data_IF_626076551772
#
_entry.id   IF_626076551772
#
_cell.length_a   1.000
_cell.length_b   1.000
_cell.length_c   1.000
_cell.angle_alpha   90.00
_cell.angle_beta   90.00
_cell.angle_gamma   90.00
#
_symmetry.space_group_name_H-M   'P 1'
#
loop_
_entity.id
_entity.type
_entity.pdbx_description
1 polymer ?
#
# COMPACT_ATOMS: atom_id res chain seq x y z
N UNK A 1 -21.38 57.45 -14.00
CA UNK A 1 -21.01 56.67 -15.13
C UNK A 1 -18.98 55.84 -14.85
N UNK A 2 -18.89 55.34 -13.93
CA UNK A 2 -17.29 54.83 -13.36
C UNK A 2 -17.57 53.80 -13.57
N UNK A 3 -17.53 52.38 -14.35
CA UNK A 3 -17.63 50.96 -14.07
C UNK A 3 -16.30 51.09 -13.66
N UNK A 4 -16.32 49.96 -12.05
CA UNK A 4 -15.72 49.14 -11.65
C UNK A 4 -15.74 47.90 -13.02
N UNK A 5 -14.28 47.58 -13.25
CA UNK A 5 -14.33 46.10 -13.70
C UNK A 5 -14.41 44.94 -12.62
N UNK A 6 -14.81 43.69 -12.54
CA UNK A 6 -14.39 43.02 -11.40
C UNK A 6 -12.86 42.37 -11.36
N UNK A 7 -12.40 42.28 -10.73
CA UNK A 7 -11.01 41.59 -11.15
C UNK A 7 -10.53 40.42 -11.64
N UNK A 8 -9.81 40.32 -13.16
CA UNK A 8 -9.71 39.10 -13.43
C UNK A 8 -9.41 38.08 -12.88
N UNK A 9 -10.25 37.18 -13.34
CA UNK A 9 -9.92 35.32 -12.52
C UNK A 9 -8.31 35.12 -12.95
N UNK A 10 -7.54 34.96 -11.96
CA UNK A 10 -6.36 34.14 -12.25
C UNK A 10 -6.66 32.88 -12.99
N UNK A 11 -6.57 32.58 -14.40
CA UNK A 11 -6.34 31.18 -14.87
C UNK A 11 -4.99 31.33 -14.35
N UNK A 12 -4.82 30.64 -13.66
CA UNK A 12 -3.03 29.47 -13.39
C UNK A 12 -3.98 28.38 -13.98
N UNK A 13 -3.43 28.22 -15.31
CA UNK A 13 -3.09 26.57 -15.77
C UNK A 13 -1.99 25.98 -15.04
N UNK A 14 -2.50 25.21 -14.13
CA UNK A 14 -1.63 24.40 -13.51
C UNK A 14 -1.11 23.18 -14.47
N UNK A 15 -0.99 22.80 -15.26
CA UNK A 15 -0.59 21.78 -15.91
C UNK A 15 0.51 21.07 -15.18
N UNK A 16 0.70 19.67 -14.84
CA UNK A 16 0.87 19.01 -14.15
C UNK A 16 2.14 18.81 -14.77
N UNK A 17 3.64 18.79 -13.78
CA UNK A 17 4.88 19.23 -14.57
C UNK A 17 5.41 17.52 -15.48
N UNK A 18 4.27 16.85 -15.13
CA UNK A 18 4.62 15.04 -15.40
C UNK A 18 3.32 14.57 -14.99
N UNK A 19 3.17 13.91 -16.02
CA UNK A 19 1.92 13.11 -16.39
C UNK A 19 2.12 11.71 -16.62
N UNK A 20 1.53 10.58 -16.58
CA UNK A 20 1.31 9.29 -17.09
C UNK A 20 1.41 8.84 -18.74
N UNK A 21 2.38 8.28 -18.79
CA UNK A 21 2.48 7.90 -20.06
C UNK A 21 1.04 7.69 -21.06
N UNK A 22 1.10 7.30 -22.08
CA UNK A 22 0.01 6.67 -23.00
C UNK A 22 0.13 5.30 -22.77
N UNK A 23 -1.08 4.41 -22.64
CA UNK A 23 -1.31 2.75 -22.52
C UNK A 23 -0.71 2.43 -24.25
N UNK A 24 0.26 1.35 -23.74
CA UNK A 24 0.90 0.47 -25.10
C UNK A 24 0.28 -0.89 -25.12
N UNK A 25 0.53 -1.80 -26.26
CA UNK A 25 0.38 -2.48 -26.68
C UNK A 25 0.68 -4.01 -25.72
N UNK A 26 2.04 -3.54 -24.88
CA UNK A 26 2.47 -4.48 -23.79
C UNK A 26 1.52 -4.61 -22.43
N UNK A 27 1.58 -6.26 -21.96
CA UNK A 27 0.41 -5.83 -20.51
C UNK A 27 1.27 -6.54 -19.43
N UNK A 28 1.13 -6.61 -18.42
CA UNK A 28 1.10 -7.76 -17.47
C UNK A 28 0.33 -7.88 -16.93
N UNK A 29 -0.12 -9.03 -17.01
CA UNK A 29 -1.32 -9.67 -17.49
C UNK A 29 -2.23 -8.52 -18.09
N UNK A 30 -3.57 -8.60 -17.45
CA UNK A 30 -3.96 -7.55 -18.60
C UNK A 30 -3.91 -6.26 -18.21
N UNK A 31 -3.22 -5.83 -17.69
CA UNK A 31 -3.21 -4.37 -17.04
C UNK A 31 -2.00 -3.76 -18.07
N UNK A 32 -2.21 -2.87 -19.09
CA UNK A 32 -1.39 -2.11 -19.83
C UNK A 32 -0.48 -1.55 -19.21
N UNK A 33 1.13 -1.78 -19.96
CA UNK A 33 2.03 -1.09 -19.77
C UNK A 33 2.65 0.38 -20.13
N UNK A 34 2.17 1.47 -19.57
CA UNK A 34 2.74 2.85 -20.05
C UNK A 34 3.68 3.20 -20.40
N UNK A 35 3.91 4.29 -21.50
CA UNK A 35 5.22 4.66 -22.00
C UNK A 35 5.96 5.53 -21.27
N UNK A 36 6.94 5.39 -21.29
CA UNK A 36 7.78 5.67 -20.31
C UNK A 36 8.09 7.49 -20.21
N UNK A 37 7.66 8.10 -20.14
CA UNK A 37 7.77 9.90 -19.60
C UNK A 37 8.98 10.36 -18.75
N UNK A 38 9.70 9.43 -17.97
CA UNK A 38 10.65 9.63 -17.04
C UNK A 38 9.76 10.38 -15.57
N UNK A 39 8.52 10.22 -15.64
CA UNK A 39 7.56 10.15 -14.15
C UNK A 39 8.64 10.02 -12.95
N UNK A 40 8.80 10.70 -12.19
CA UNK A 40 9.40 10.67 -11.05
C UNK A 40 8.99 9.90 -9.48
N UNK A 41 7.84 9.59 -9.86
CA UNK A 41 7.08 8.76 -9.32
C UNK A 41 6.66 7.31 -9.41
N UNK A 42 7.37 6.37 -10.59
CA UNK A 42 7.62 5.67 -10.74
C UNK A 42 8.25 4.31 -9.70
N UNK A 43 7.84 3.72 -8.97
CA UNK A 43 8.78 2.96 -7.93
C UNK A 43 9.57 2.06 -8.61
N UNK A 44 10.88 2.19 -7.93
CA UNK A 44 12.18 1.32 -8.62
C UNK A 44 11.63 0.33 -7.05
N UNK A 45 12.06 -1.23 -7.83
CA UNK A 45 11.88 -2.27 -7.30
C UNK A 45 13.46 -2.57 -6.51
N UNK A 46 13.81 -2.57 -5.06
CA UNK A 46 14.83 -3.50 -4.80
C UNK A 46 15.25 -5.04 -5.23
N UNK A 47 14.06 -5.60 -5.51
CA UNK A 47 14.13 -7.04 -6.07
C UNK A 47 12.44 -7.12 -7.12
N UNK A 48 13.15 -7.69 -8.05
CA UNK A 48 11.79 -7.84 -9.77
C UNK A 48 10.75 -8.40 -9.28
N UNK A 49 10.77 -9.65 -8.52
CA UNK A 49 9.79 -10.52 -7.73
C UNK A 49 8.69 -10.50 -6.67
N UNK A 50 7.82 -10.95 -7.69
CA UNK A 50 6.72 -10.75 -6.46
C UNK A 50 6.23 -12.12 -6.71
N UNK A 51 5.83 -12.52 -5.16
CA UNK A 51 5.14 -14.32 -5.27
C UNK A 51 4.04 -14.10 -5.23
N UNK A 52 2.98 -14.37 -6.87
CA UNK A 52 1.69 -14.32 -6.62
C UNK A 52 0.98 -15.54 -6.04
N UNK A 53 -0.21 -15.27 -5.62
CA UNK A 53 -0.98 -15.96 -5.12
C UNK A 53 -1.84 -16.79 -5.55
N UNK A 54 -2.55 -17.70 -5.70
CA UNK A 54 -3.62 -18.70 -5.78
C UNK A 54 -4.94 -17.85 -4.97
N UNK A 55 -5.97 -16.99 -5.44
CA UNK A 55 -7.01 -16.05 -4.62
C UNK A 55 -8.48 -16.67 -4.96
N UNK A 56 -8.54 -17.04 -6.46
CA UNK A 56 -10.26 -17.65 -7.02
C UNK A 56 -9.98 -18.33 -7.99
N UNK A 57 -10.72 -19.70 -7.68
CA UNK A 57 -10.08 -20.55 -8.21
C UNK A 57 -8.65 -20.77 -8.68
N UNK A 58 -8.91 -21.06 -9.84
CA UNK A 58 -7.12 -20.97 -10.45
C UNK A 58 -6.50 -19.50 -10.92
N UNK A 59 -7.15 -18.40 -10.58
CA UNK A 59 -6.40 -17.23 -10.59
C UNK A 59 -5.62 -16.68 -9.54
N UNK A 60 -4.63 -16.13 -9.65
CA UNK A 60 -3.64 -15.23 -9.00
C UNK A 60 -4.29 -13.78 -8.57
N UNK A 61 -3.82 -12.99 -7.53
CA UNK A 61 -3.94 -11.97 -6.72
C UNK A 61 -3.11 -11.02 -7.98
N UNK A 62 -2.18 -11.36 -8.60
CA UNK A 62 -2.11 -10.59 -10.02
C UNK A 62 -2.81 -10.20 -11.04
N UNK A 63 -3.34 -11.71 -11.59
CA UNK A 63 -4.28 -11.28 -12.41
C UNK A 63 -5.45 -10.61 -12.17
N UNK A 64 -6.34 -11.19 -10.74
CA UNK A 64 -7.38 -10.59 -10.30
C UNK A 64 -7.39 -8.51 -10.02
N UNK A 65 -6.29 -8.37 -9.44
CA UNK A 65 -5.92 -7.07 -9.37
C UNK A 65 -5.90 -6.43 -10.39
N UNK A 66 -4.79 -7.14 -12.14
CA UNK A 66 -5.06 -6.15 -12.82
C UNK A 66 -5.85 -6.13 -14.00
N UNK A 67 -6.90 -7.17 -13.83
CA UNK A 67 -7.77 -7.04 -14.54
C UNK A 67 -9.05 -6.15 -14.10
N UNK A 68 -8.94 -6.04 -12.62
CA UNK A 68 -9.87 -5.14 -12.19
C UNK A 68 -9.53 -3.91 -12.24
N UNK A 69 -8.41 -3.45 -12.22
CA UNK A 69 -7.72 -1.91 -12.59
C UNK A 69 -7.86 -1.69 -14.25
N UNK A 70 -7.91 -3.01 -14.62
CA UNK A 70 -7.91 -2.47 -16.49
C UNK A 70 -9.76 -2.24 -16.69
N UNK A 71 -10.19 -2.43 -15.90
CA UNK A 71 -12.11 -1.75 -16.26
C UNK A 71 -12.58 -0.71 -15.30
N UNK A 72 -11.15 -0.48 -14.47
CA UNK A 72 -11.44 1.05 -14.15
C UNK A 72 -11.92 1.01 -12.81
N UNK A 73 -11.84 -0.32 -12.24
CA UNK A 73 -12.25 -0.88 -10.79
C UNK A 73 -11.46 0.37 -9.76
N UNK A 74 -11.62 0.55 -8.65
CA UNK A 74 -10.81 0.28 -7.56
C UNK A 74 -10.58 -0.89 -6.98
N UNK A 75 -9.30 -0.96 -6.18
CA UNK A 75 -9.21 -2.35 -5.56
C UNK A 75 -8.85 -2.04 -3.95
N UNK A 76 -9.66 -2.88 -3.13
CA UNK A 76 -8.96 -3.31 -1.81
C UNK A 76 -8.16 -4.86 -1.53
N UNK A 77 -6.89 -4.34 -1.00
CA UNK A 77 -6.63 -5.68 -0.74
C UNK A 77 -6.38 -5.60 0.88
N UNK A 78 -7.48 -7.00 1.32
CA UNK A 78 -7.21 -7.35 2.87
C UNK A 78 -7.18 -8.45 3.23
N UNK A 79 -6.05 -8.42 3.97
CA UNK A 79 -5.55 -9.53 4.54
C UNK A 79 -4.34 -9.43 6.27
N UNK A 80 -3.97 -10.29 6.52
CA UNK A 80 -2.78 -10.28 7.59
C UNK A 80 -1.81 -9.00 7.67
N UNK A 81 -1.13 -8.19 8.78
CA UNK A 81 -0.29 -7.22 8.21
C UNK A 81 1.37 -8.35 7.73
N UNK A 82 2.02 -7.85 6.78
CA UNK A 82 3.36 -8.60 6.19
C UNK A 82 2.95 -9.37 4.97
N UNK A 83 2.01 -10.13 4.81
CA UNK A 83 1.22 -10.47 3.24
C UNK A 83 1.46 -9.71 1.90
N UNK A 84 2.39 -8.57 1.96
CA UNK A 84 2.80 -7.89 1.00
C UNK A 84 1.49 -7.55 -0.06
N UNK A 85 0.85 -6.82 0.30
CA UNK A 85 -0.21 -6.29 -0.25
C UNK A 85 0.15 -4.52 -0.64
N UNK A 86 1.11 -4.11 0.19
CA UNK A 86 0.99 -2.51 -0.19
C UNK A 86 2.81 -2.96 -1.68
N UNK A 87 2.92 -3.97 -1.27
CA UNK A 87 4.12 -4.57 -2.15
C UNK A 87 3.84 -4.90 -3.34
N UNK A 88 2.68 -5.19 -3.55
CA UNK A 88 1.71 -5.76 -4.66
C UNK A 88 1.31 -4.66 -5.81
N UNK A 89 0.53 -3.52 -5.02
CA UNK A 89 0.52 -2.39 -5.83
C UNK A 89 1.66 -1.21 -5.96
N UNK A 90 2.96 -1.53 -5.77
CA UNK A 90 4.60 -0.96 -5.87
C UNK A 90 4.83 -2.07 -7.15
N UNK A 91 4.86 -3.61 -6.93
CA UNK A 91 5.39 -4.07 -7.91
C UNK A 91 4.46 -3.67 -9.70
N UNK A 92 3.33 -3.53 -9.01
CA UNK A 92 2.43 -3.58 -10.30
C UNK A 92 2.70 -2.33 -11.16
N UNK A 93 3.08 -1.22 -10.14
CA UNK A 93 3.17 0.10 -10.47
C UNK A 93 4.34 -0.04 -11.47
N UNK A 94 5.26 -0.48 -10.94
CA UNK A 94 7.09 -0.69 -11.15
C UNK A 94 7.12 -1.56 -12.90
N UNK A 95 6.21 -2.37 -12.60
CA UNK A 95 6.41 -3.59 -13.99
C UNK A 95 4.87 -2.86 -14.94
N UNK A 96 4.25 -1.93 -14.47
CA UNK A 96 3.37 -1.41 -15.92
C UNK A 96 3.52 0.36 -16.17
N UNK A 97 5.05 0.60 -15.47
CA UNK A 97 5.35 2.24 -15.82
C UNK A 97 4.53 3.26 -15.12
N UNK A 98 3.73 2.91 -14.13
CA UNK A 98 2.95 3.87 -13.79
C UNK A 98 3.65 4.69 -12.09
N UNK A 99 3.22 5.41 -12.26
CA UNK A 99 3.29 6.39 -10.94
C UNK A 99 2.72 6.02 -9.50
N UNK A 100 3.47 6.08 -8.38
CA UNK A 100 2.75 5.45 -7.24
C UNK A 100 2.66 6.52 -6.11
N UNK A 101 1.59 7.45 -5.92
CA UNK A 101 1.09 7.89 -5.27
C UNK A 101 0.92 7.59 -3.76
N UNK A 102 1.43 7.67 -2.99
CA UNK A 102 1.24 6.64 -2.18
C UNK A 102 0.48 7.93 -0.45
N UNK A 103 -0.38 7.48 0.32
CA UNK A 103 -0.09 7.66 1.89
C UNK A 103 -0.96 6.55 2.62
N UNK A 104 -0.33 6.70 3.66
CA UNK A 104 -0.78 5.49 4.99
C UNK A 104 -1.42 6.42 5.88
N UNK A 105 -2.21 6.14 6.20
CA UNK A 105 -3.56 6.17 6.67
C UNK A 105 -3.55 5.87 8.32
N UNK A 106 -4.38 7.35 9.48
CA UNK A 106 -4.08 7.23 10.77
C UNK A 106 -5.88 7.54 11.14
N UNK A 107 -5.74 7.78 12.63
CA UNK A 107 -6.74 8.24 13.07
C UNK A 107 -6.60 9.99 13.36
N UNK A 108 -5.04 10.01 12.69
CA UNK A 108 -4.85 11.70 12.80
C UNK A 108 -4.48 12.25 11.48
N UNK A 109 -4.78 11.67 10.85
CA UNK A 109 -4.78 11.62 9.21
C UNK A 109 -5.84 12.73 8.71
N UNK A 110 -5.89 13.59 7.72
CA UNK A 110 -6.43 14.96 7.85
C UNK A 110 -7.13 15.09 6.06
N UNK A 111 -8.39 15.25 5.65
CA UNK A 111 -8.63 15.74 4.53
C UNK A 111 -7.95 16.48 3.37
N UNK A 112 -6.52 17.74 4.12
CA UNK A 112 -5.73 18.30 4.08
C UNK A 112 -4.46 17.59 3.99
N UNK A 113 -4.43 16.40 4.37
CA UNK A 113 -2.83 15.15 3.69
C UNK A 113 -3.62 14.82 2.73
N UNK A 114 -4.85 14.70 2.31
CA UNK A 114 -4.87 14.11 1.03
C UNK A 114 -4.39 15.15 0.05
N UNK A 115 -5.84 16.12 0.01
CA UNK A 115 -6.36 17.27 -0.87
C UNK A 115 -4.56 17.87 -1.31
N UNK A 116 -3.92 18.43 -0.44
CA UNK A 116 -2.77 19.33 -0.12
C UNK A 116 -3.27 20.42 0.91
N UNK A 117 -1.88 21.45 0.90
CA UNK A 117 -1.99 22.44 2.06
C UNK A 117 -1.56 24.06 1.22
N UNK A 118 -2.29 25.29 1.67
CA UNK A 118 -1.71 26.45 1.52
C UNK A 118 -0.08 26.57 2.31
N UNK A 119 0.92 26.67 1.34
CA UNK A 119 2.44 27.44 2.11
C UNK A 119 2.29 28.48 1.68
N UNK A 120 3.08 29.60 3.03
CA UNK A 120 3.32 30.66 2.90
C UNK A 120 4.65 30.76 2.53
N UNK A 121 5.06 31.38 1.47
CA UNK A 121 6.21 31.70 0.97
C UNK A 121 6.85 33.02 1.66
N UNK A 122 7.52 33.52 2.05
CA UNK A 122 8.39 34.62 2.23
C UNK A 122 9.46 34.89 1.29
N UNK A 123 9.19 36.12 0.43
CA UNK A 123 9.68 36.97 -1.09
C UNK A 123 10.60 37.14 -0.05
N UNK A 124 11.93 37.13 -0.51
CA UNK A 124 13.71 38.45 -0.04
C UNK A 124 12.84 39.78 -0.13
N UNK A 125 11.73 40.72 -0.82
CA UNK A 125 11.44 42.07 -0.46
C UNK A 125 10.34 41.70 0.58
N UNK A 126 9.88 41.25 1.39
CA UNK A 126 9.31 40.99 2.84
C UNK A 126 7.85 40.81 1.94
N UNK A 127 7.50 40.76 0.95
CA UNK A 127 6.09 40.11 0.82
C UNK A 127 5.91 38.75 0.99
N UNK A 128 4.28 38.18 1.79
CA UNK A 128 3.88 37.13 1.90
C UNK A 128 3.20 36.24 0.69
N UNK A 129 3.62 35.47 -0.08
CA UNK A 129 2.58 34.85 -1.23
C UNK A 129 2.13 33.58 -0.36
N UNK A 130 1.05 33.11 -0.52
CA UNK A 130 0.32 31.67 -0.27
C UNK A 130 0.34 31.17 -1.88
N UNK A 131 1.19 30.12 -1.78
CA UNK A 131 1.04 28.58 -2.86
C UNK A 131 0.32 27.62 -2.19
N UNK A 132 -0.29 26.89 -3.43
CA UNK A 132 -0.79 26.04 -2.67
C UNK A 132 -0.06 24.38 -3.11
N UNK A 133 0.24 23.23 -2.38
CA UNK A 133 0.66 22.43 -2.38
C UNK A 133 -0.25 21.03 -2.56
N UNK A 134 -0.26 20.52 -3.64
CA UNK A 134 -1.08 19.32 -4.09
C UNK A 134 -0.58 18.15 -3.31
N UNK A 135 -1.96 17.32 -2.36
CA UNK A 135 -1.42 16.28 -1.53
C UNK A 135 -1.53 15.22 -2.58
N UNK A 136 -1.41 13.77 -2.34
CA UNK A 136 -1.16 12.50 -2.79
C UNK A 136 -2.13 12.53 -3.69
N UNK A 137 -3.78 12.46 -3.15
CA UNK A 137 -4.65 12.62 -3.93
C UNK A 137 -5.04 13.45 -4.89
N UNK A 138 -4.91 14.30 -5.05
CA UNK A 138 -4.52 15.63 -5.54
C UNK A 138 -3.65 15.49 -7.26
N UNK A 139 -2.71 15.11 -7.01
CA UNK A 139 -1.66 14.88 -7.53
C UNK A 139 -1.54 13.46 -8.22
N UNK A 140 -2.16 12.55 -7.66
CA UNK A 140 -2.89 11.04 -8.31
C UNK A 140 -3.71 11.31 -9.62
N UNK A 141 -4.82 12.32 -9.18
CA UNK A 141 -5.94 12.36 -10.14
C UNK A 141 -5.38 13.83 -11.42
N UNK A 142 -4.55 14.19 -10.83
CA UNK A 142 -3.91 15.31 -11.99
C UNK A 142 -3.11 14.49 -13.21
N UNK A 143 -1.49 13.89 -12.19
CA UNK A 143 -1.08 13.28 -13.38
C UNK A 143 -1.37 11.79 -13.61
N UNK A 144 -2.56 11.30 -13.07
CA UNK A 144 -2.74 9.60 -13.50
C UNK A 144 -1.91 8.66 -12.88
N UNK A 145 -2.30 7.41 -12.63
CA UNK A 145 -1.45 6.39 -12.01
C UNK A 145 -2.04 5.77 -10.90
N UNK A 146 -1.67 5.42 -10.33
CA UNK A 146 -2.05 5.05 -8.35
C UNK A 146 -1.87 5.32 -7.57
N UNK A 147 -3.27 5.71 -6.97
CA UNK A 147 -2.88 5.98 -5.52
C UNK A 147 -3.40 5.36 -4.58
N UNK A 148 -2.05 4.78 -3.68
CA UNK A 148 -2.14 3.82 -2.71
C UNK A 148 -2.57 4.00 -1.35
N UNK A 149 -3.86 3.95 -0.93
CA UNK A 149 -4.42 4.50 0.33
C UNK A 149 -4.06 2.70 1.64
N UNK A 150 -2.96 3.62 1.67
CA UNK A 150 -2.23 2.33 2.80
C UNK A 150 -3.08 2.23 4.01
N UNK A 151 -3.40 0.76 4.76
CA UNK A 151 -3.88 0.99 6.43
C UNK A 151 -5.48 1.51 6.38
N UNK A 152 -5.92 1.80 4.84
CA UNK A 152 -7.48 2.30 4.64
C UNK A 152 -8.40 2.54 5.48
N UNK A 153 -8.43 1.44 6.57
CA UNK A 153 -9.74 1.07 7.73
C UNK A 153 -8.91 1.98 9.48
N UNK A 154 -8.01 2.40 9.26
CA UNK A 154 -7.24 3.41 10.06
C UNK A 154 -7.66 4.62 10.64
N UNK A 155 -8.35 5.41 9.13
CA UNK A 155 -8.42 6.61 9.40
C UNK A 155 -9.59 6.90 9.71
N UNK A 156 -10.66 7.79 9.95
CA UNK A 156 -12.35 8.24 10.30
C UNK A 156 -12.77 8.36 8.38
N UNK A 157 -13.89 7.91 9.18
CA UNK A 157 -15.10 8.21 8.01
C UNK A 157 -15.06 9.92 6.95
N UNK A 158 -15.13 10.65 8.22
CA UNK A 158 -14.82 12.18 7.31
C UNK A 158 -13.39 12.69 6.44
N UNK A 159 -12.42 11.63 6.64
CA UNK A 159 -11.00 11.69 6.09
C UNK A 159 -11.51 11.05 4.54
N UNK A 160 -11.83 9.32 4.99
CA UNK A 160 -12.28 9.07 3.55
C UNK A 160 -13.62 9.49 2.72
N UNK A 161 -14.22 10.26 3.29
CA UNK A 161 -15.29 10.14 2.53
C UNK A 161 -14.44 11.58 1.65
N UNK A 162 -13.40 12.32 1.62
CA UNK A 162 -12.78 13.04 0.02
C UNK A 162 -12.73 12.21 -0.81
N UNK A 163 -12.78 10.55 -0.51
CA UNK A 163 -12.28 9.42 -1.69
C UNK A 163 -13.80 9.43 -2.96
N UNK A 164 -14.79 9.62 -2.05
CA UNK A 164 -15.83 9.23 -2.61
C UNK A 164 -16.36 9.97 -4.23
N UNK A 165 -16.23 11.18 -4.12
CA UNK A 165 -16.43 11.98 -5.55
C UNK A 165 -15.41 10.94 -6.86
N UNK A 166 -13.61 10.81 -5.88
CA UNK A 166 -12.92 10.50 -7.06
C UNK A 166 -13.13 8.89 -7.58
N UNK A 167 -13.72 8.13 -6.52
CA UNK A 167 -14.12 6.84 -6.91
C UNK A 167 -15.05 6.71 -7.85
N UNK A 168 -16.32 7.28 -7.79
CA UNK A 168 -17.58 7.03 -8.70
C UNK A 168 -17.29 6.27 -10.32
N UNK A 169 -17.86 6.14 -10.37
CA UNK A 169 -17.81 5.69 -12.52
C UNK A 169 -17.12 6.91 -13.36
N UNK A 170 -16.26 6.42 -14.03
CA UNK A 170 -15.34 6.99 -14.85
C UNK A 170 -15.84 8.25 -15.30
N UNK A 171 -17.31 8.62 -15.51
CA UNK A 171 -17.75 9.44 -16.09
C UNK A 171 -17.93 10.66 -15.15
N UNK A 172 -18.56 10.41 -14.18
CA UNK A 172 -19.01 10.90 -12.83
C UNK A 172 -17.65 11.45 -11.87
N UNK A 173 -16.64 10.76 -11.90
CA UNK A 173 -15.82 11.33 -10.91
C UNK A 173 -15.05 12.63 -11.01
N UNK A 174 -14.94 13.29 -10.10
CA UNK A 174 -14.57 15.00 -10.26
C UNK A 174 -13.77 14.96 -8.34
N UNK A 175 -12.90 15.74 -8.31
CA UNK A 175 -12.31 16.19 -7.24
C UNK A 175 -12.46 17.60 -7.30
N UNK A 176 -13.14 17.80 -6.04
CA UNK A 176 -13.33 19.52 -5.59
C UNK A 176 -12.20 20.18 -4.62
N UNK A 177 -11.40 20.64 -4.52
CA UNK A 177 -10.62 21.14 -3.63
C UNK A 177 -11.53 22.59 -3.24
N UNK A 178 -11.72 22.36 -1.71
CA UNK A 178 -12.66 23.56 -1.45
C UNK A 178 -11.48 25.08 -1.23
N UNK A 179 -10.28 24.48 -0.65
CA UNK A 179 -9.14 25.39 -0.31
C UNK A 179 -9.24 26.49 -1.46
N UNK A 180 -9.19 26.45 -3.07
CA UNK A 180 -8.69 26.60 -3.85
C UNK A 180 -10.27 27.06 -5.36
N UNK A 181 -10.99 26.59 -4.54
CA UNK A 181 -12.52 26.75 -5.44
C UNK A 181 -12.21 25.32 -6.77
N UNK A 182 -10.83 24.96 -6.90
CA UNK A 182 -10.79 24.17 -8.11
C UNK A 182 -11.23 23.09 -7.61
N UNK A 183 -12.09 22.70 -9.52
CA UNK A 183 -12.77 21.14 -9.75
C UNK A 183 -11.75 20.58 -10.57
N UNK A 184 -11.36 19.38 -10.32
CA UNK A 184 -10.84 18.87 -11.64
C UNK A 184 -11.48 17.37 -11.89
N UNK A 185 -11.22 17.15 -13.02
CA UNK A 185 -11.62 15.55 -13.66
C UNK A 185 -10.66 14.61 -13.58
N UNK A 186 -10.60 13.80 -12.65
CA UNK A 186 -9.51 12.69 -12.96
C UNK A 186 -9.32 12.12 -13.94
N UNK A 187 -7.34 12.21 -14.05
CA UNK A 187 -7.11 11.57 -15.50
C UNK A 187 -7.48 10.18 -15.74
N UNK A 188 -7.65 9.78 -16.76
CA UNK A 188 -8.41 8.79 -17.54
C UNK A 188 -7.46 7.15 -16.80
N UNK A 189 -5.90 7.69 -16.96
CA UNK A 189 -4.95 6.62 -16.23
C UNK A 189 -5.28 6.67 -14.67
N UNK A 190 -5.94 7.46 -14.11
CA UNK A 190 -6.09 7.76 -12.50
C UNK A 190 -6.77 6.42 -11.86
N UNK A 191 -6.40 5.44 -11.08
CA UNK A 191 -6.49 4.16 -9.98
C UNK A 191 -6.56 3.85 -8.72
N UNK A 192 -7.39 4.00 -7.86
CA UNK A 192 -7.18 3.48 -6.65
C UNK A 192 -7.40 1.98 -6.36
N UNK A 193 -5.94 1.92 -5.40
CA UNK A 193 -5.93 0.30 -4.50
C UNK A 193 -5.53 0.83 -3.39
N UNK A 194 -6.30 0.08 -2.40
CA UNK A 194 -6.55 0.07 -0.77
C UNK A 194 -5.59 -0.75 -0.09
N UNK A 195 -4.85 -0.74 0.76
CA UNK A 195 -5.12 -2.15 1.93
C UNK A 195 -5.68 -2.04 3.17
N UNK A 196 -6.16 -3.16 3.59
CA UNK A 196 -6.72 -2.88 5.23
C UNK A 196 -6.07 -4.25 5.97
N UNK A 197 -5.99 -3.96 7.14
CA UNK A 197 -5.67 -5.28 8.16
C UNK A 197 -7.05 -5.64 9.09
N UNK A 198 -7.99 -6.37 8.03
CA UNK A 198 -9.46 -6.76 8.93
C UNK A 198 -9.39 -7.15 10.54
N UNK A 199 -9.59 -6.77 11.39
CA UNK A 199 -9.63 -7.29 12.81
C UNK A 199 -8.42 -6.48 13.62
N UNK A 200 -7.80 -6.02 13.19
CA UNK A 200 -6.76 -5.39 13.70
C UNK A 200 -7.21 -4.14 14.96
N UNK A 201 -6.69 -4.07 15.85
CA UNK A 201 -7.02 -3.63 17.27
C UNK A 201 -6.81 -1.52 16.71
N UNK A 202 -7.88 -0.95 16.85
CA UNK A 202 -7.61 0.46 16.83
C UNK A 202 -7.88 0.91 15.27
N UNK A 203 -8.87 -0.21 14.40
CA UNK A 203 -9.28 0.05 13.34
C UNK A 203 -11.01 0.37 12.64
N UNK A 204 -11.31 1.46 12.03
CA UNK A 204 -12.20 1.67 11.68
C UNK A 204 -13.52 0.74 10.97
N UNK A 205 -14.00 -0.15 11.15
CA UNK A 205 -15.02 -0.80 9.85
C UNK A 205 -15.59 0.49 8.77
N UNK A 206 -15.31 0.16 7.70
CA UNK A 206 -16.03 1.05 6.23
C UNK A 206 -17.56 1.07 6.66
N UNK A 207 -18.06 1.65 6.20
CA UNK A 207 -19.26 1.80 5.94
C UNK A 207 -19.98 0.87 4.54
N UNK A 208 -20.63 0.40 4.52
CA UNK A 208 -20.61 -0.66 3.26
C UNK A 208 -21.30 0.00 1.84
N UNK A 209 -21.21 1.66 1.61
CA UNK A 209 -21.67 2.07 0.87
C UNK A 209 -20.36 2.16 -0.03
N UNK A 210 -19.02 2.94 0.92
CA UNK A 210 -17.83 2.85 0.77
C UNK A 210 -17.01 1.81 0.43
N UNK A 211 -17.05 0.68 0.77
CA UNK A 211 -16.90 -0.53 0.44
C UNK A 211 -17.40 -1.53 -0.93
N UNK A 212 -18.66 -0.68 -1.12
CA UNK A 212 -18.83 -1.34 -2.57
C UNK A 212 -18.74 -0.64 -3.86
N UNK A 213 -17.59 0.66 -3.09
CA UNK A 213 -16.84 0.88 -4.30
C UNK A 213 -15.31 0.25 -4.58
N UNK A 214 -15.30 -0.54 -4.15
CA UNK A 214 -14.00 -1.29 -4.22
C UNK A 214 -14.11 -2.93 -4.29
N UNK A 215 -13.73 -3.10 -5.70
CA UNK A 215 -13.02 -5.02 -5.85
C UNK A 215 -12.37 -5.53 -4.55
N UNK A 216 -12.83 -6.02 -3.77
CA UNK A 216 -12.10 -6.97 -2.73
C UNK A 216 -11.45 -8.03 -3.14
N UNK A 217 -9.92 -8.03 -2.73
CA UNK A 217 -9.25 -9.22 -2.97
C UNK A 217 -8.57 -9.33 -1.65
N UNK A 218 -8.59 -10.84 -1.24
CA UNK A 218 -8.37 -11.37 0.46
C UNK A 218 -6.76 -11.54 -0.01
N UNK A 219 -5.74 -11.22 0.32
CA UNK A 219 -4.31 -11.59 0.54
C UNK A 219 -4.37 -12.55 1.79
N UNK A 220 -3.40 -13.95 1.46
CA UNK A 220 -2.69 -14.75 2.71
C UNK A 220 -1.56 -14.89 2.55
N UNK A 221 -0.77 -15.58 4.23
CA UNK A 221 0.46 -15.96 4.01
C UNK A 221 0.94 -16.63 2.51
N UNK A 222 1.86 -16.56 2.27
CA UNK A 222 2.71 -17.49 1.18
C UNK A 222 2.88 -18.79 1.60
N UNK A 223 2.27 -19.79 0.52
CA UNK A 223 2.70 -21.16 1.22
C UNK A 223 4.15 -21.41 1.86
N UNK A 224 4.39 -22.55 2.35
CA UNK A 224 5.58 -22.55 2.98
C UNK A 224 7.01 -22.71 2.56
N UNK A 225 6.79 -23.62 1.31
CA UNK A 225 7.49 -23.71 0.60
C UNK A 225 8.53 -22.63 -0.23
N UNK A 226 6.96 -21.86 -0.50
CA UNK A 226 7.51 -20.40 -1.07
C UNK A 226 7.95 -19.11 0.00
N UNK A 227 7.51 -19.14 0.96
CA UNK A 227 7.72 -18.52 2.11
C UNK A 227 9.40 -18.70 2.48
N UNK A 228 9.81 -20.24 2.47
CA UNK A 228 10.95 -21.01 2.80
C UNK A 228 11.90 -20.00 1.64
N UNK A 229 11.54 -20.42 0.23
CA UNK A 229 12.35 -19.63 -0.71
C UNK A 229 12.66 -18.48 -0.95
N UNK A 230 11.38 -17.62 -0.32
CA UNK A 230 11.29 -16.25 -0.58
C UNK A 230 12.75 -16.03 0.64
N UNK A 231 12.44 -16.43 2.09
CA UNK A 231 13.48 -16.17 2.77
C UNK A 231 14.73 -16.14 2.48
N UNK A 232 15.22 -17.62 2.03
CA UNK A 232 16.54 -17.88 1.51
C UNK A 232 16.92 -17.04 0.40
N UNK A 233 16.17 -16.42 -0.68
CA UNK A 233 16.43 -15.23 -1.72
C UNK A 233 16.90 -13.76 -0.72
N UNK A 234 16.21 -13.31 0.51
CA UNK A 234 16.59 -12.37 1.23
C UNK A 234 17.86 -12.22 2.38
N UNK A 235 18.57 -13.32 2.26
CA UNK A 235 19.63 -13.63 3.40
C UNK A 235 20.55 -14.43 2.27
N UNK A 236 21.61 -14.45 2.85
CA UNK A 236 23.15 -15.46 2.31
C UNK A 236 23.33 -16.19 2.87
N UNK A 237 21.84 -17.05 3.72
CA UNK A 237 22.27 -18.30 4.25
C UNK A 237 22.31 -19.03 3.04
N UNK A 238 23.36 -20.33 3.55
CA UNK A 238 23.48 -21.32 1.91
C UNK A 238 22.08 -21.90 2.09
N UNK A 239 22.42 -22.94 1.02
CA UNK A 239 21.37 -24.06 0.82
C UNK A 239 21.11 -24.89 1.57
N UNK A 240 22.31 -25.20 2.80
CA UNK A 240 22.25 -26.48 3.51
C UNK A 240 21.37 -25.69 4.78
N UNK A 241 21.03 -24.41 5.48
CA UNK A 241 19.74 -24.00 6.17
C UNK A 241 18.63 -23.74 5.85
N UNK A 242 17.82 -24.17 4.93
CA UNK A 242 16.71 -24.96 4.12
C UNK A 242 16.28 -25.45 5.57
N UNK A 243 16.16 -26.51 5.74
CA UNK A 243 15.77 -27.03 6.80
C UNK A 243 15.34 -26.55 8.21
N UNK A 244 16.12 -25.58 8.53
CA UNK A 244 16.16 -24.78 9.42
C UNK A 244 15.28 -23.46 9.40
N UNK A 245 14.80 -22.80 7.93
CA UNK A 245 14.09 -21.97 7.33
C UNK A 245 12.91 -22.42 7.87
N UNK A 246 12.67 -23.92 6.85
CA UNK A 246 11.43 -24.82 6.98
C UNK A 246 11.12 -24.87 8.04
N UNK A 247 11.76 -25.25 8.82
CA UNK A 247 11.44 -25.27 10.81
C UNK A 247 10.94 -23.58 11.26
N UNK A 248 11.36 -22.98 10.80
CA UNK A 248 10.84 -21.67 11.39
C UNK A 248 9.44 -20.86 10.62
N UNK A 249 9.30 -21.15 9.01
CA UNK A 249 8.30 -20.63 8.67
C UNK A 249 7.06 -21.35 9.31
N UNK A 250 7.77 -23.21 9.39
CA UNK A 250 6.45 -24.14 10.29
C UNK A 250 5.95 -23.60 11.59
N UNK A 251 6.81 -22.98 12.24
CA UNK A 251 6.78 -22.63 13.74
C UNK A 251 5.72 -20.92 13.01
N UNK A 252 6.08 -20.25 12.47
CA UNK A 252 5.29 -18.95 12.13
C UNK A 252 3.99 -19.38 11.85
N UNK A 253 3.52 -20.23 10.99
CA UNK A 253 2.03 -20.82 10.91
C UNK A 253 1.58 -21.28 11.43
N UNK A 254 1.96 -22.08 12.55
CA UNK A 254 1.21 -21.96 13.99
C UNK A 254 1.08 -20.51 14.90
N UNK A 255 2.25 -19.88 14.68
CA UNK A 255 1.82 -18.67 15.54
C UNK A 255 0.85 -17.85 14.90
N UNK A 256 0.43 -17.87 13.70
CA UNK A 256 -0.12 -16.86 13.08
C UNK A 256 -1.95 -17.78 12.97
N UNK A 257 -1.63 -19.35 13.17
CA UNK A 257 -2.93 -19.76 13.23
C UNK A 257 -3.47 -18.92 14.54
N UNK A 258 -2.64 -19.01 15.53
CA UNK A 258 -3.01 -18.99 17.35
C UNK A 258 -3.53 -17.57 17.41
N UNK A 259 -2.53 -16.30 16.39
CA UNK A 259 -3.39 -15.28 15.90
C UNK A 259 -4.97 -14.96 15.66
N UNK A 260 -5.03 -15.87 14.81
CA UNK A 260 -6.51 -15.63 14.04
C UNK A 260 -7.42 -16.48 14.50
N UNK A 261 -7.48 -17.49 15.76
CA UNK A 261 -8.08 -18.18 16.65
C UNK A 261 -7.96 -16.79 17.65
N UNK A 262 -7.39 -15.85 18.06
CA UNK A 262 -7.35 -14.86 18.80
C UNK A 262 -6.75 -15.06 20.12
N UNK A 263 -5.91 -16.37 20.30
CA UNK A 263 -4.83 -16.96 21.59
C UNK A 263 -3.80 -16.43 21.52
N UNK A 264 -3.44 -15.44 20.39
CA UNK A 264 -2.32 -14.48 20.53
C UNK A 264 -2.45 -13.11 20.10
N UNK A 265 -2.06 -12.12 21.07
CA UNK A 265 -2.29 -10.60 20.14
C UNK A 265 -1.68 -10.14 19.09
N UNK A 266 -0.26 -10.36 19.10
CA UNK A 266 0.66 -9.69 17.83
C UNK A 266 0.53 -10.85 16.59
N UNK A 267 0.58 -10.70 15.74
CA UNK A 267 0.84 -11.49 14.34
C UNK A 267 2.09 -11.37 14.10
N UNK A 268 2.38 -12.73 13.21
CA UNK A 268 4.04 -13.25 13.20
C UNK A 268 4.18 -12.99 11.37
N UNK A 269 5.04 -12.18 11.24
CA UNK A 269 4.71 -11.61 9.47
C UNK A 269 6.15 -12.64 8.81
N UNK A 270 6.06 -12.11 7.62
CA UNK A 270 7.12 -13.02 6.69
C UNK A 270 8.79 -11.68 6.70
N UNK A 271 8.65 -10.95 7.48
CA UNK A 271 9.65 -9.25 7.69
C UNK A 271 10.29 -10.19 8.63
N UNK A 272 9.75 -10.65 9.78
CA UNK A 272 9.88 -10.62 10.85
C UNK A 272 11.07 -12.28 10.71
N UNK A 273 10.38 -13.27 9.90
CA UNK A 273 11.01 -14.30 9.79
C UNK A 273 12.57 -14.20 8.89
N UNK A 274 12.41 -13.15 8.08
CA UNK A 274 13.54 -12.56 7.21
C UNK A 274 14.61 -12.37 8.32
N UNK A 275 14.64 -11.13 9.48
CA UNK A 275 15.14 -10.73 10.27
C UNK A 275 15.80 -11.76 11.03
N UNK A 276 15.10 -12.81 11.54
CA UNK A 276 15.58 -14.26 11.95
C UNK A 276 16.47 -14.60 11.45
N UNK A 277 16.47 -15.47 10.51
CA UNK A 277 17.14 -15.30 9.08
C UNK A 277 18.45 -14.75 8.82
N UNK A 278 18.55 -13.49 8.79
CA UNK A 278 19.64 -12.44 8.78
C UNK A 278 20.55 -12.45 10.06
N UNK A 279 19.73 -12.89 11.20
CA UNK A 279 20.78 -13.02 12.42
C UNK A 279 21.26 -14.58 12.56
N UNK A 280 21.09 -15.50 11.75
CA UNK A 280 21.82 -16.55 11.76
C UNK A 280 22.79 -16.16 10.23
N UNK A 281 23.10 -15.39 9.77
CA UNK A 281 24.25 -15.03 8.59
C UNK A 281 25.53 -15.16 9.27
N UNK A 282 26.47 -15.63 9.30
CA UNK A 282 27.74 -15.76 9.46
C UNK A 282 27.54 -17.07 10.91
N UNK A 283 27.28 -17.21 11.10
CA UNK A 283 26.80 -18.09 12.00
C UNK A 283 26.72 -17.23 13.37
N UNK A 284 26.22 -16.30 13.72
CA UNK A 284 26.29 -15.01 14.45
C UNK A 284 25.26 -15.63 15.94
N UNK A 285 23.80 -15.77 15.49
CA UNK A 285 22.98 -16.45 16.25
C UNK A 285 22.45 -17.82 15.41
N UNK A 286 22.20 -18.68 16.63
CA UNK A 286 21.15 -20.26 16.31
C UNK A 286 20.06 -19.67 16.11
N UNK A 287 19.27 -20.70 15.39
CA UNK A 287 18.03 -20.51 14.82
C UNK A 287 17.08 -19.78 15.64
N UNK A 288 17.44 -20.88 17.25
CA UNK A 288 16.58 -20.94 18.60
C UNK A 288 16.68 -19.30 18.79
N UNK A 289 17.96 -19.29 18.91
CA UNK A 289 18.43 -18.10 19.87
C UNK A 289 17.99 -17.01 18.71
N UNK A 290 18.17 -16.79 17.96
CA UNK A 290 17.24 -15.53 16.63
C UNK A 290 15.79 -15.24 17.09
N UNK A 291 15.58 -16.74 16.88
CA UNK A 291 14.38 -16.41 16.82
C UNK A 291 13.25 -16.16 18.89
N UNK A 292 13.85 -16.78 19.43
CA UNK A 292 13.55 -16.31 21.01
C UNK A 292 13.77 -14.70 20.85
N UNK A 293 14.73 -13.91 20.74
CA UNK A 293 14.87 -12.83 20.50
C UNK A 293 14.53 -11.50 19.57
N UNK A 294 13.68 -12.17 18.42
CA UNK A 294 12.83 -11.49 17.55
C UNK A 294 11.58 -11.60 18.18
N UNK A 295 10.88 -12.92 18.42
CA UNK A 295 9.44 -13.05 18.73
C UNK A 295 8.98 -12.96 19.95
N UNK A 296 10.12 -13.27 20.60
CA UNK A 296 9.23 -12.79 22.39
C UNK A 296 9.33 -11.82 23.10
N UNK A 297 10.42 -10.67 22.57
CA UNK A 297 10.96 -9.64 22.74
C UNK A 297 9.55 -8.63 22.21
N UNK A 298 8.70 -8.95 21.36
CA UNK A 298 7.58 -8.22 20.59
C UNK A 298 6.25 -8.49 21.36
N UNK A 299 6.23 -9.86 22.03
CA UNK A 299 4.36 -10.08 22.45
C UNK A 299 4.85 -9.41 23.48
N UNK A 300 3.24 -9.24 24.22
CA UNK A 300 2.69 -8.58 25.28
C UNK A 300 3.25 -10.24 26.71
N UNK A 301 3.75 -9.38 27.62
CA UNK A 301 4.06 -10.81 28.82
C UNK A 301 3.04 -11.69 29.16
N UNK A 302 1.87 -11.36 28.92
CA UNK A 302 1.11 -12.25 28.80
C UNK A 302 1.40 -13.74 27.50
N UNK A 303 1.90 -13.35 26.20
CA UNK A 303 1.61 -13.97 24.90
C UNK A 303 2.99 -14.88 25.18
N UNK A 304 3.98 -13.81 25.87
CA UNK A 304 5.05 -14.72 25.99
C UNK A 304 5.64 -16.08 26.23
N UNK A 305 5.05 -16.87 27.21
CA UNK A 305 5.21 -18.33 27.69
C UNK A 305 4.37 -18.98 26.68
N UNK A 306 3.60 -18.52 25.68
CA UNK A 306 2.86 -19.22 24.58
C UNK A 306 3.80 -19.26 23.87
N UNK A 307 4.45 -18.24 23.45
CA UNK A 307 5.44 -18.09 22.32
C UNK A 307 7.04 -19.03 22.36
N UNK A 308 7.55 -18.92 23.46
CA UNK A 308 8.55 -19.25 23.95
C UNK A 308 8.32 -21.05 23.91
N UNK A 309 7.17 -21.43 24.59
CA UNK A 309 6.74 -22.93 24.60
C UNK A 309 6.74 -23.43 23.06
N UNK A 310 5.89 -22.54 21.86
CA UNK A 310 5.81 -23.24 20.86
C UNK A 310 7.23 -22.87 19.70
N UNK A 311 8.33 -22.12 20.13
CA UNK A 311 9.68 -22.47 19.97
C UNK A 311 10.34 -23.30 20.73
N UNK A 312 10.16 -23.81 22.13
CA UNK A 312 10.97 -24.74 22.37
C UNK A 312 10.42 -26.23 22.09
N UNK A 313 9.08 -26.25 21.72
CA UNK A 313 8.95 -27.93 20.89
C UNK A 313 9.50 -27.82 19.17
N UNK A 314 9.29 -26.76 18.31
CA UNK A 314 9.49 -26.89 17.13
C UNK A 314 10.88 -26.45 16.93
N UNK A 315 11.40 -25.94 17.34
CA UNK A 315 12.70 -25.22 17.42
C UNK A 315 13.81 -25.80 18.22
#
# INVERSE_FOLDING_TARGET
MSSEDPPTSIENSRTPSHTVGEPTEETVEELPVMTDTGHPMIPTLAQDTYHQRTVAGDRTDVEIVTKALSLGMNVVLKGPPGVGKSYLAKFLCARTNRPLFRITLSETTYREDLLGHLHLLSSDAGTTETQWIDGPLTRAVREGGILLLDEINAADANTVAALNAVMEGKDTRTLTIPQTGETITPHEEFRVIATANPGYQGTYELNEAFEDRFRHVKLAYLPQDVETALILSRTDLGPERREEIESLVSLAGRLREAYMDGELSTPVTTRELVRIARFMEDDFMSLRTAAESELVARVSEYDESLVETYIQKRL
#
